data_IF_941544614469
#
_entry.id   IF_941544614469
#
_cell.length_a   1.000
_cell.length_b   1.000
_cell.length_c   1.000
_cell.angle_alpha   90.00
_cell.angle_beta   90.00
_cell.angle_gamma   90.00
#
_symmetry.space_group_name_H-M   'P 1'
#
loop_
_entity.id
_entity.type
_entity.pdbx_description
1 polymer ?
#
# COMPACT_ATOMS: atom_id res chain seq x y z
N UNK A 1 -7.78 -17.20 12.80
CA UNK A 1 -7.03 -18.80 12.54
C UNK A 1 -6.81 -18.79 11.33
N UNK A 2 -7.64 -18.55 10.50
CA UNK A 2 -7.61 -18.75 9.08
C UNK A 2 -5.91 -18.50 8.42
N UNK A 3 -5.82 -17.30 8.96
CA UNK A 3 -4.02 -16.48 8.39
C UNK A 3 -3.34 -17.70 8.47
N UNK A 4 -3.37 -18.00 9.67
CA UNK A 4 -1.98 -19.03 10.45
C UNK A 4 -2.29 -20.57 9.77
N UNK A 5 -3.47 -21.65 9.49
CA UNK A 5 -3.91 -22.53 9.07
C UNK A 5 -3.35 -21.86 7.69
N UNK A 6 -3.70 -21.52 6.39
CA UNK A 6 -3.52 -21.19 5.74
C UNK A 6 -2.22 -20.35 4.88
N UNK A 7 -1.73 -19.45 6.27
CA UNK A 7 -0.45 -19.45 5.86
C UNK A 7 0.64 -20.19 5.87
N UNK A 8 0.55 -20.82 6.97
CA UNK A 8 1.97 -22.28 7.08
C UNK A 8 1.56 -22.70 5.40
N UNK A 9 0.44 -23.18 5.40
CA UNK A 9 0.05 -24.56 3.96
C UNK A 9 0.93 -23.59 3.11
N UNK A 10 0.52 -22.56 2.33
CA UNK A 10 0.84 -21.34 1.36
C UNK A 10 2.54 -20.75 1.88
N UNK A 11 2.77 -21.20 2.60
CA UNK A 11 4.30 -20.42 2.86
C UNK A 11 4.96 -21.90 2.47
N UNK A 12 4.31 -22.72 2.54
CA UNK A 12 5.17 -24.36 2.35
C UNK A 12 5.03 -24.77 0.76
N UNK A 13 4.32 -23.47 0.26
CA UNK A 13 4.03 -23.75 -1.36
C UNK A 13 3.09 -24.59 -1.55
N UNK A 14 1.80 -25.34 -0.78
CA UNK A 14 0.76 -26.07 -0.84
C UNK A 14 -0.48 -25.55 -1.09
N UNK A 15 -0.98 -25.82 -2.23
CA UNK A 15 -2.44 -25.03 -2.05
C UNK A 15 -2.43 -24.13 -3.29
N UNK A 16 -3.40 -24.11 -4.54
CA UNK A 16 -3.56 -23.94 -5.59
C UNK A 16 -5.25 -22.62 -5.13
N UNK A 17 -5.32 -22.99 -4.78
CA UNK A 17 -7.10 -22.14 -4.24
C UNK A 17 -6.92 -21.79 -2.55
N UNK A 18 -7.69 -21.06 -2.63
CA UNK A 18 -7.91 -20.19 -0.84
C UNK A 18 -9.22 -20.00 -0.84
N UNK A 19 -9.98 -20.72 -0.15
CA UNK A 19 -11.61 -20.18 0.85
C UNK A 19 -11.17 -19.39 2.15
N UNK A 20 -11.58 -18.49 2.94
CA UNK A 20 -11.98 -17.77 3.84
C UNK A 20 -13.11 -17.64 4.18
N UNK A 21 -13.78 -18.42 5.30
CA UNK A 21 -14.75 -17.98 5.94
C UNK A 21 -15.36 -17.24 7.09
N UNK A 22 -15.75 -16.01 7.11
CA UNK A 22 -16.39 -15.25 8.00
C UNK A 22 -17.78 -15.11 8.71
N UNK A 23 -17.49 -15.03 9.51
CA UNK A 23 -18.96 -14.62 9.81
C UNK A 23 -19.53 -13.19 9.74
N UNK A 24 -19.13 -12.83 8.53
CA UNK A 24 -19.25 -10.97 7.59
C UNK A 24 -19.87 -11.02 6.20
N UNK A 25 -19.77 -10.24 6.22
CA UNK A 25 -20.15 -9.93 4.19
C UNK A 25 -18.98 -11.26 3.52
N UNK A 26 -19.79 -11.58 2.76
CA UNK A 26 -18.61 -12.46 1.47
C UNK A 26 -17.66 -11.73 0.78
N UNK A 27 -18.07 -10.07 1.12
CA UNK A 27 -16.99 -9.52 0.65
C UNK A 27 -15.31 -9.05 1.02
N UNK A 28 -16.01 -9.27 2.73
CA UNK A 28 -14.56 -9.15 3.48
C UNK A 28 -14.24 -10.69 3.65
N UNK A 29 -14.43 -11.87 2.72
CA UNK A 29 -13.60 -13.43 2.61
C UNK A 29 -12.86 -13.09 1.74
N UNK A 30 -13.02 -11.97 0.92
CA UNK A 30 -12.10 -11.81 -0.55
C UNK A 30 -11.31 -10.85 0.13
N UNK A 31 -11.82 -9.79 0.79
CA UNK A 31 -10.46 -8.96 1.42
C UNK A 31 -9.23 -9.49 2.42
N UNK A 32 -9.95 -10.48 3.29
CA UNK A 32 -9.18 -10.95 3.96
C UNK A 32 -8.59 -12.20 3.35
N UNK A 33 -8.77 -13.02 2.75
CA UNK A 33 -8.21 -13.69 1.57
C UNK A 33 -7.02 -13.31 0.84
N UNK A 34 -7.03 -12.24 -0.03
CA UNK A 34 -6.20 -11.15 -0.73
C UNK A 34 -5.25 -10.63 -0.02
N UNK A 35 -5.77 -9.95 1.51
CA UNK A 35 -4.25 -9.99 2.39
C UNK A 35 -3.49 -10.67 3.12
N UNK A 36 -3.80 -11.86 3.28
CA UNK A 36 -3.07 -13.40 3.20
C UNK A 36 -2.31 -13.34 2.49
N UNK A 37 -2.68 -13.27 1.00
CA UNK A 37 -1.56 -13.42 -0.17
C UNK A 37 -0.80 -12.58 -0.12
N UNK A 38 -1.09 -10.98 -0.13
CA UNK A 38 0.16 -9.91 0.14
C UNK A 38 0.81 -10.27 1.12
N UNK A 39 0.69 -10.89 2.29
CA UNK A 39 1.75 -10.76 3.72
C UNK A 39 2.52 -11.75 3.56
N UNK A 40 2.04 -12.82 2.12
CA UNK A 40 3.12 -14.21 1.42
C UNK A 40 3.81 -13.43 0.44
N UNK A 41 3.51 -12.42 -0.13
CA UNK A 41 4.39 -12.33 -1.20
C UNK A 41 3.78 -12.78 -2.55
N UNK A 42 2.24 -13.84 -2.22
CA UNK A 42 1.92 -14.59 -3.41
C UNK A 42 0.95 -14.31 -4.39
N UNK A 43 0.95 -12.94 -3.90
CA UNK A 43 -0.26 -11.83 -4.74
C UNK A 43 -0.48 -10.12 -4.32
N UNK A 44 -0.15 -9.34 -5.80
CA UNK A 44 0.07 -8.23 -5.40
C UNK A 44 -1.12 -7.39 -5.31
N UNK A 45 -1.96 -6.98 -5.19
CA UNK A 45 -3.01 -5.96 -5.52
C UNK A 45 -3.48 -4.97 -4.49
N UNK A 46 -3.63 -3.57 -5.21
CA UNK A 46 -4.00 -2.91 -4.55
C UNK A 46 -2.72 -2.06 -3.62
N UNK A 47 -2.73 -1.02 -2.82
CA UNK A 47 -2.18 -0.24 -2.40
C UNK A 47 -1.93 -0.92 -0.48
N UNK A 48 -0.56 -1.40 -0.50
CA UNK A 48 0.00 -1.49 0.66
C UNK A 48 0.33 -0.60 1.74
N UNK A 49 -0.33 0.05 2.47
CA UNK A 49 0.35 0.95 3.88
C UNK A 49 0.58 0.09 4.79
N UNK A 50 1.75 0.42 4.97
CA UNK A 50 3.30 0.38 6.35
C UNK A 50 3.09 1.43 6.86
N UNK A 51 2.37 1.31 8.11
CA UNK A 51 2.52 2.27 9.04
C UNK A 51 2.81 2.11 10.98
N UNK A 52 3.73 2.74 11.05
CA UNK A 52 4.77 2.66 12.79
C UNK A 52 3.07 2.27 13.29
N UNK A 53 3.57 1.79 14.68
CA UNK A 53 2.84 2.04 15.58
C UNK A 53 2.64 3.28 16.65
N UNK A 54 1.31 3.94 16.74
CA UNK A 54 1.28 4.63 17.19
C UNK A 54 1.80 5.17 18.73
N UNK A 55 3.07 6.27 18.92
CA UNK A 55 3.75 6.20 20.06
C UNK A 55 4.32 7.93 20.27
N UNK A 56 5.02 8.28 21.48
CA UNK A 56 4.86 9.75 21.71
C UNK A 56 5.55 10.25 21.16
N UNK A 57 6.45 9.64 20.32
CA UNK A 57 7.11 10.75 18.90
C UNK A 57 6.43 11.01 18.00
N UNK A 58 5.18 11.16 17.38
CA UNK A 58 4.16 11.33 16.71
C UNK A 58 3.91 12.62 16.65
N UNK A 59 4.33 13.13 15.19
CA UNK A 59 3.66 14.83 14.87
C UNK A 59 2.48 14.71 14.01
N UNK A 60 1.92 13.46 14.33
CA UNK A 60 0.17 13.95 13.80
C UNK A 60 -0.48 12.56 14.09
N UNK A 61 -2.12 12.11 13.92
CA UNK A 61 -2.47 11.63 14.44
C UNK A 61 -2.44 10.05 13.16
N UNK A 62 -1.65 9.31 13.21
CA UNK A 62 -1.11 8.20 12.77
C UNK A 62 -2.41 7.31 12.15
N UNK A 63 -3.20 6.67 13.56
CA UNK A 63 -4.23 5.43 12.86
C UNK A 63 -5.33 6.32 12.31
N UNK A 64 -5.93 7.70 12.10
CA UNK A 64 -7.00 7.92 11.55
C UNK A 64 -6.01 7.94 10.02
N UNK A 65 -5.48 9.00 10.00
CA UNK A 65 -4.62 9.17 8.62
C UNK A 65 -4.96 7.66 7.77
N UNK A 66 -4.08 6.73 8.58
CA UNK A 66 -4.21 5.38 7.77
C UNK A 66 -5.70 4.77 8.14
N UNK A 67 -6.20 5.49 8.65
CA UNK A 67 -8.06 4.53 7.97
C UNK A 67 -8.57 5.38 7.37
N UNK A 68 -8.25 6.46 6.87
CA UNK A 68 -8.58 7.74 6.07
C UNK A 68 -8.31 6.98 5.12
N UNK A 69 -7.22 6.84 4.45
CA UNK A 69 -6.04 7.06 3.60
C UNK A 69 -6.51 4.91 2.84
N UNK A 70 -6.59 4.44 3.62
CA UNK A 70 -7.06 3.09 3.19
C UNK A 70 -9.02 2.79 2.45
N UNK A 71 -9.76 4.02 3.21
CA UNK A 71 -11.26 4.16 2.76
C UNK A 71 -10.26 4.60 1.04
N UNK A 72 -10.09 5.74 1.23
CA UNK A 72 -9.69 6.44 -0.05
C UNK A 72 -8.89 5.78 -1.44
N UNK A 73 -8.12 4.91 -1.09
CA UNK A 73 -7.57 4.45 -1.92
C UNK A 73 -7.87 3.08 -2.45
N UNK A 74 -8.70 2.28 -1.55
CA UNK A 74 -9.52 0.84 -1.47
C UNK A 74 -9.99 0.50 -3.59
N UNK A 75 -10.44 1.46 -3.74
CA UNK A 75 -10.84 1.54 -5.38
C UNK A 75 -9.58 0.75 -6.30
N UNK A 76 -8.03 1.34 -5.89
CA UNK A 76 -6.94 0.81 -6.33
C UNK A 76 -6.64 -0.48 -6.72
N UNK A 77 -6.15 -0.85 -7.88
CA UNK A 77 -5.86 -2.31 -7.88
C UNK A 77 -4.21 -2.21 -7.94
N UNK A 78 -3.61 -1.81 -8.48
CA UNK A 78 -2.07 -1.77 -8.67
C UNK A 78 -1.31 -1.98 -7.12
N UNK A 79 -0.15 -2.58 -7.57
CA UNK A 79 0.33 -3.00 -6.39
C UNK A 79 1.57 -1.80 -5.97
N UNK A 80 0.71 -0.84 -4.80
CA UNK A 80 1.62 0.53 -5.05
C UNK A 80 2.07 0.40 -3.29
N UNK A 81 3.02 1.02 -2.75
CA UNK A 81 3.55 0.62 -1.37
C UNK A 81 3.44 1.93 -1.04
N UNK A 82 2.92 2.49 0.36
CA UNK A 82 2.52 3.76 0.68
C UNK A 82 2.94 3.52 2.47
N UNK A 83 4.06 4.32 2.67
CA UNK A 83 4.69 4.67 4.56
C UNK A 83 3.80 5.97 4.53
N UNK A 84 3.46 5.46 6.08
CA UNK A 84 2.72 6.53 6.89
C UNK A 84 3.52 6.60 8.02
N UNK A 85 4.73 7.05 8.43
CA UNK A 85 5.27 7.07 10.02
C UNK A 85 5.42 8.68 10.34
N UNK A 86 5.03 8.59 11.23
CA UNK A 86 4.43 9.66 12.79
C UNK A 86 5.67 10.20 13.32
N UNK A 87 7.01 9.80 12.81
CA UNK A 87 8.02 10.55 13.41
C UNK A 87 9.30 10.90 12.40
N UNK A 88 10.38 11.59 12.68
CA UNK A 88 11.46 11.91 11.42
C UNK A 88 12.76 10.67 12.02
N UNK A 89 12.11 10.00 13.18
CA UNK A 89 13.46 8.76 13.81
C UNK A 89 13.41 7.59 12.56
N UNK A 90 12.37 6.90 12.29
CA UNK A 90 12.39 5.83 12.21
C UNK A 90 11.35 6.32 10.61
N UNK A 91 10.85 7.66 10.05
CA UNK A 91 10.25 7.49 8.69
C UNK A 91 11.16 7.55 7.82
N UNK A 92 12.21 8.18 7.68
CA UNK A 92 13.56 8.10 6.44
C UNK A 92 14.02 6.64 5.84
N UNK A 93 13.94 5.77 7.07
CA UNK A 93 13.78 4.73 6.51
C UNK A 93 13.16 3.77 6.08
N UNK A 94 11.85 3.70 6.75
CA UNK A 94 10.80 2.92 5.86
C UNK A 94 10.27 3.69 4.85
N UNK A 95 10.42 4.52 4.17
CA UNK A 95 9.61 5.99 3.04
C UNK A 95 10.73 5.46 1.74
N UNK A 96 12.28 4.83 2.28
CA UNK A 96 13.04 4.85 1.47
C UNK A 96 12.35 3.31 0.15
N UNK A 97 12.02 2.54 1.30
CA UNK A 97 11.95 1.00 0.89
C UNK A 97 10.39 0.91 -0.08
N UNK A 98 9.10 2.58 0.14
CA UNK A 98 8.35 2.74 -0.26
C UNK A 98 8.22 3.33 -1.68
N UNK A 99 6.97 3.09 -2.49
CA UNK A 99 6.91 3.80 -3.62
C UNK A 99 6.49 5.30 -3.44
N UNK A 100 5.54 5.60 -2.12
CA UNK A 100 5.23 7.05 -1.40
C UNK A 100 5.51 6.77 -0.03
N UNK A 101 5.41 7.95 0.24
CA UNK A 101 6.10 7.53 2.04
C UNK A 101 5.40 9.42 2.17
N UNK A 102 5.22 9.03 3.87
CA UNK A 102 5.06 10.33 4.62
C UNK A 102 6.27 9.88 5.81
N UNK A 103 6.18 10.81 6.63
CA UNK A 103 7.21 11.32 7.42
C UNK A 103 6.45 11.67 8.13
N UNK A 104 5.78 12.52 9.43
CA UNK A 104 5.93 12.84 10.63
C UNK A 104 7.21 13.89 11.11
N UNK A 105 7.01 14.76 11.22
CA UNK A 105 7.75 16.15 11.48
C UNK A 105 7.59 16.76 12.70
N UNK A 106 8.46 17.83 12.90
CA UNK A 106 8.35 18.92 13.93
C UNK A 106 7.03 20.30 12.88
N UNK A 107 6.08 20.73 14.29
CA UNK A 107 5.92 22.19 13.49
C UNK A 107 4.55 21.87 12.62
N UNK A 108 3.54 21.01 12.66
CA UNK A 108 2.80 20.62 11.82
C UNK A 108 2.62 19.99 10.08
N UNK A 109 3.80 20.16 10.00
CA UNK A 109 4.40 19.55 8.60
C UNK A 109 5.36 18.24 8.60
N UNK A 110 4.99 17.65 7.61
CA UNK A 110 6.07 16.52 7.21
C UNK A 110 6.57 16.43 6.21
N UNK A 111 7.71 15.45 5.85
CA UNK A 111 8.47 15.12 4.81
C UNK A 111 7.58 14.35 3.56
N UNK A 112 7.41 14.77 2.45
CA UNK A 112 7.04 13.84 1.47
C UNK A 112 8.05 13.11 0.89
N UNK A 113 7.90 11.45 0.69
CA UNK A 113 8.78 11.11 -0.07
C UNK A 113 8.20 10.37 -1.48
N UNK A 114 9.22 10.46 -3.01
CA UNK A 114 8.90 9.87 -3.93
C UNK A 114 9.61 8.54 -4.63
N UNK A 115 9.22 7.62 -4.61
CA UNK A 115 10.32 6.92 -5.39
C UNK A 115 11.41 6.65 -4.42
N UNK A 116 11.20 6.45 -2.75
CA UNK A 116 12.40 6.00 -2.07
C UNK A 116 13.08 7.61 -1.54
N UNK A 117 13.00 8.56 -2.40
CA UNK A 117 13.75 9.71 -2.18
C UNK A 117 12.60 11.05 -1.59
N UNK A 118 13.47 11.56 -0.55
CA UNK A 118 12.55 13.03 -0.28
C UNK A 118 12.63 13.95 -1.36
N UNK A 119 11.62 14.47 -1.48
CA UNK A 119 10.82 15.50 -2.29
C UNK A 119 10.60 16.00 -1.91
N UNK A 120 9.23 16.79 -1.09
CA UNK A 120 8.93 17.98 -0.38
C UNK A 120 8.33 18.03 0.97
N UNK A 121 8.25 19.23 1.78
CA UNK A 121 7.72 19.16 2.53
C UNK A 121 5.80 19.37 2.40
N UNK A 122 5.45 18.98 3.03
CA UNK A 122 3.51 19.16 3.21
C UNK A 122 3.01 19.75 4.73
N UNK A 123 2.04 20.37 4.71
CA UNK A 123 1.52 20.59 6.07
C UNK A 123 0.61 19.49 6.17
N UNK A 124 0.21 18.77 7.44
CA UNK A 124 -0.54 17.80 8.08
C UNK A 124 -1.71 17.68 7.57
N UNK A 125 -2.50 19.09 7.08
CA UNK A 125 -4.26 19.34 7.08
C UNK A 125 -4.00 18.69 5.52
N UNK A 126 -2.88 19.22 5.02
CA UNK A 126 -2.81 19.15 3.50
C UNK A 126 -2.88 17.65 2.86
N UNK A 127 -1.91 16.57 3.56
CA UNK A 127 -1.25 15.58 3.76
C UNK A 127 -2.05 14.58 2.78
N UNK A 128 -3.29 13.97 3.40
CA UNK A 128 -4.19 13.02 2.96
C UNK A 128 -4.44 13.34 1.39
N UNK A 129 -4.81 14.19 0.92
CA UNK A 129 -5.41 14.70 -0.50
C UNK A 129 -3.93 14.54 -1.27
N UNK A 130 -2.75 15.03 -0.65
CA UNK A 130 -1.56 15.33 -1.52
C UNK A 130 -1.15 13.44 -1.76
N UNK A 131 -1.33 12.91 -0.72
CA UNK A 131 -0.93 11.36 -0.97
C UNK A 131 -1.38 10.58 -1.74
N UNK A 132 -2.93 10.82 -2.05
CA UNK A 132 -4.06 10.05 -2.25
C UNK A 132 -3.54 10.54 -3.97
N UNK A 133 -3.72 12.18 -4.28
CA UNK A 133 -3.29 12.28 -5.51
C UNK A 133 -2.38 11.78 -6.82
N UNK A 134 -1.19 11.48 -5.08
CA UNK A 134 0.25 11.17 -5.76
C UNK A 134 0.22 9.51 -6.41
N UNK A 135 -0.79 8.49 -5.54
CA UNK A 135 -0.79 7.32 -5.41
C UNK A 135 -1.47 6.68 -6.80
N UNK A 136 -2.94 7.93 -7.29
CA UNK A 136 -3.76 7.40 -8.59
C UNK A 136 -3.16 7.91 -9.34
N UNK A 137 -1.88 9.27 -9.39
CA UNK A 137 -1.17 9.26 -10.24
C UNK A 137 -0.24 8.20 -10.78
N UNK A 138 0.37 7.57 -9.95
CA UNK A 138 1.37 6.42 -9.94
C UNK A 138 0.75 4.79 -10.31
N UNK A 139 -0.86 4.87 -10.15
CA UNK A 139 -1.68 3.89 -10.80
C UNK A 139 -2.16 4.12 -12.09
N UNK A 140 -2.17 5.11 -12.46
CA UNK A 140 -2.22 5.60 -13.97
C UNK A 140 -0.92 5.69 -14.72
N UNK A 141 -0.18 5.58 -14.11
CA UNK A 141 1.38 5.65 -14.64
C UNK A 141 1.51 4.14 -15.22
N UNK A 142 1.11 3.21 -14.37
CA UNK A 142 1.54 1.71 -13.75
C UNK A 142 0.76 1.44 -15.12
N UNK A 143 -0.73 1.68 -14.87
CA UNK A 143 -1.77 1.07 -16.09
C UNK A 143 -1.41 0.48 -17.50
N UNK A 144 -0.97 2.46 -17.79
CA UNK A 144 -0.40 2.96 -19.04
C UNK A 144 1.00 2.30 -19.76
N UNK A 145 2.10 1.91 -18.27
CA UNK A 145 2.97 1.03 -18.77
C UNK A 145 2.40 -0.51 -19.78
N UNK A 146 1.75 -0.74 -18.65
CA UNK A 146 1.43 -2.46 -18.84
C UNK A 146 0.27 -2.36 -20.12
N UNK A 147 -0.59 -1.70 -20.46
CA UNK A 147 -1.38 -1.40 -21.90
C UNK A 147 -0.22 -1.24 -22.60
N UNK A 148 0.94 -0.43 -22.87
CA UNK A 148 1.87 -0.36 -23.92
C UNK A 148 2.85 -1.74 -24.08
N UNK A 149 2.75 -2.60 -22.76
CA UNK A 149 3.46 -3.84 -22.95
C UNK A 149 2.90 -5.39 -23.82
N UNK A 150 1.60 -4.91 -23.21
CA UNK A 150 0.19 -5.93 -23.60
C UNK A 150 0.28 -5.47 -25.49
N UNK A 151 0.47 -4.43 -25.78
CA UNK A 151 -0.07 -4.32 -27.44
C UNK A 151 1.69 -4.74 -27.91
N UNK A 152 2.33 -4.30 -27.72
CA UNK A 152 4.22 -4.85 -28.05
C UNK A 152 3.94 -6.28 -28.35
N UNK A 153 3.15 -6.74 -28.06
CA UNK A 153 3.23 -8.88 -27.46
C UNK A 153 2.22 -9.25 -28.53
N UNK A 154 1.22 -8.35 -28.52
CA UNK A 154 0.51 -8.96 -29.56
C UNK A 154 0.66 -8.13 -31.16
N UNK A 155 1.70 -7.70 -31.01
CA UNK A 155 2.49 -7.09 -32.27
C UNK A 155 3.33 -8.42 -32.92
N UNK A 156 3.86 -9.18 -31.87
CA UNK A 156 4.99 -9.86 -31.66
C UNK A 156 4.55 -11.28 -32.38
N UNK A 157 3.30 -11.44 -31.86
CA UNK A 157 3.21 -12.90 -31.37
C UNK A 157 2.09 -12.99 -32.59
N UNK A 158 1.62 -11.52 -33.83
CA UNK A 158 1.15 -11.56 -35.06
C UNK A 158 1.58 -12.02 -36.54
N UNK A 159 3.01 -11.90 -36.26
CA UNK A 159 3.74 -12.69 -37.77
C UNK A 159 4.47 -13.57 -37.42
#
# INVERSE_FOLDING_TARGET
KSSIGLGNLLWSGIGDTVRVSLSSDPVDEVKVGFEMLKALGLRHRGVTIISCPSCARQGFDVISTVRELEQRLEHIAEPITLSIIGCVVNGPGEARETDVGFTGGGSGSGMVYVAGKPDHKKPHNEMIDHLVGLVENKAADMKAADMATTVDKDLAEGQ
#
